data_IF_924362543841
#
_entry.id   IF_924362543841
#
_cell.length_a   1.000
_cell.length_b   1.000
_cell.length_c   1.000
_cell.angle_alpha   90.00
_cell.angle_beta   90.00
_cell.angle_gamma   90.00
#
_symmetry.space_group_name_H-M   'P 1'
#
loop_
_entity.id
_entity.type
_entity.pdbx_description
1 polymer ?
#
# COMPACT_ATOMS: atom_id res chain seq x y z
N UNK A 1 29.38 -7.92 19.53
CA UNK A 1 29.19 -6.70 19.63
C UNK A 1 27.67 -6.51 19.91
N UNK A 2 26.98 -5.76 20.34
CA UNK A 2 25.55 -5.79 20.19
C UNK A 2 25.76 -4.75 18.68
N UNK A 3 24.59 -5.06 17.87
CA UNK A 3 24.11 -4.09 16.90
C UNK A 3 23.76 -2.71 17.61
N UNK A 4 23.42 -1.69 16.37
CA UNK A 4 23.03 -0.75 16.64
C UNK A 4 21.26 -0.83 17.50
N UNK A 5 21.27 0.16 18.78
CA UNK A 5 19.74 -0.24 18.99
C UNK A 5 18.52 0.39 17.49
N UNK A 6 17.50 -0.22 17.88
CA UNK A 6 16.86 -0.01 16.69
C UNK A 6 15.85 1.01 17.63
N UNK A 7 15.59 1.86 16.81
CA UNK A 7 14.72 3.01 17.90
C UNK A 7 13.26 2.92 17.22
N UNK A 8 12.22 2.18 18.06
CA UNK A 8 11.16 1.54 17.29
C UNK A 8 10.21 3.06 18.38
N UNK A 9 9.48 3.34 17.32
CA UNK A 9 7.95 4.38 17.64
C UNK A 9 7.37 3.69 18.00
N UNK A 10 6.05 4.13 19.20
CA UNK A 10 4.89 3.71 18.95
C UNK A 10 4.28 4.81 18.23
N UNK A 11 3.43 3.93 17.44
CA UNK A 11 2.51 4.85 16.55
C UNK A 11 0.72 5.24 17.67
N UNK A 12 0.74 6.49 17.17
CA UNK A 12 -0.56 7.07 17.59
C UNK A 12 -1.69 6.05 17.43
N UNK A 13 -2.96 5.71 18.20
CA UNK A 13 -3.32 4.89 17.92
C UNK A 13 -4.74 5.37 18.17
N UNK A 14 -6.09 4.83 17.46
CA UNK A 14 -7.47 5.24 17.48
C UNK A 14 -8.21 4.41 17.45
N UNK A 15 -9.50 4.22 18.22
CA UNK A 15 -10.59 2.69 17.88
C UNK A 15 -11.53 3.23 16.94
N UNK A 16 -11.57 2.06 16.05
CA UNK A 16 -12.57 2.01 15.04
C UNK A 16 -13.92 2.58 16.05
N UNK A 17 -14.38 2.30 16.84
CA UNK A 17 -15.61 2.90 17.15
C UNK A 17 -15.46 4.49 17.80
N UNK A 18 -14.61 4.87 17.97
CA UNK A 18 -13.73 6.23 18.46
C UNK A 18 -14.32 7.30 16.86
N UNK A 19 -13.69 6.64 15.61
CA UNK A 19 -13.62 7.31 14.50
C UNK A 19 -15.16 7.08 13.68
N UNK A 20 -15.70 5.69 13.99
CA UNK A 20 -17.49 5.90 13.60
C UNK A 20 -18.29 6.51 13.89
N UNK A 21 -18.13 6.89 15.54
CA UNK A 21 -18.89 8.02 16.48
C UNK A 21 -18.72 9.37 15.70
N UNK A 22 -17.02 9.73 15.19
CA UNK A 22 -16.62 10.84 15.15
C UNK A 22 -15.80 11.57 16.27
N UNK A 23 -15.14 11.04 17.62
CA UNK A 23 -15.17 11.60 18.92
C UNK A 23 -13.79 11.17 18.83
N UNK A 24 -12.89 11.21 18.07
CA UNK A 24 -11.47 11.25 17.57
C UNK A 24 -11.01 12.45 18.14
N UNK A 25 -10.23 12.86 18.72
CA UNK A 25 -9.67 14.07 19.49
C UNK A 25 -8.84 14.60 18.57
N UNK A 26 -8.90 16.60 18.41
CA UNK A 26 -7.68 16.33 17.42
C UNK A 26 -6.35 16.80 17.46
N UNK A 27 -6.37 16.56 18.59
CA UNK A 27 -4.74 16.41 19.53
C UNK A 27 -4.44 15.36 18.68
N UNK A 28 -4.90 14.18 18.67
CA UNK A 28 -4.64 12.86 18.35
C UNK A 28 -4.31 12.91 16.76
N UNK A 29 -5.27 13.47 15.82
CA UNK A 29 -4.82 13.67 14.62
C UNK A 29 -3.99 14.25 14.12
N UNK A 30 -3.55 15.47 14.93
CA UNK A 30 -2.36 16.27 14.85
C UNK A 30 -0.63 15.22 15.48
N UNK A 31 -1.34 14.67 16.55
CA UNK A 31 0.58 14.25 17.02
C UNK A 31 0.36 13.12 15.84
N UNK A 32 -0.29 12.05 15.15
CA UNK A 32 -0.29 11.51 14.11
C UNK A 32 0.32 11.75 12.74
N UNK A 33 -0.57 12.74 12.22
CA UNK A 33 -0.26 13.45 10.94
C UNK A 33 0.45 14.43 11.00
N UNK A 34 0.09 15.74 11.88
CA UNK A 34 0.09 17.28 11.89
C UNK A 34 1.69 17.18 11.43
N UNK A 35 2.68 18.52 11.82
CA UNK A 35 3.71 18.69 10.75
C UNK A 35 5.18 17.90 11.64
N UNK A 36 5.02 18.01 12.98
CA UNK A 36 5.73 17.09 13.69
C UNK A 36 5.60 15.76 14.35
N UNK A 37 4.75 14.97 13.11
CA UNK A 37 4.60 13.48 13.51
C UNK A 37 5.23 12.49 12.76
N UNK A 38 5.00 10.87 12.95
CA UNK A 38 5.49 9.87 11.84
C UNK A 38 4.60 10.21 10.67
N UNK A 39 3.30 10.75 11.07
CA UNK A 39 2.46 10.67 9.32
C UNK A 39 1.81 9.32 9.42
N UNK A 40 1.64 8.86 10.44
CA UNK A 40 0.88 7.65 10.25
C UNK A 40 -0.11 7.32 11.75
N UNK A 41 -1.53 6.42 11.63
CA UNK A 41 -2.31 6.52 12.75
C UNK A 41 -2.45 4.90 12.65
N UNK A 42 -2.49 4.27 13.54
CA UNK A 42 -3.36 2.69 13.98
C UNK A 42 -4.81 2.88 13.99
N UNK A 43 -5.26 2.30 13.71
CA UNK A 43 -6.75 1.70 13.61
C UNK A 43 -6.99 0.33 14.53
N UNK A 44 -7.22 0.40 16.07
CA UNK A 44 -7.55 -0.72 16.52
C UNK A 44 -8.89 -1.15 16.58
N UNK A 45 -9.38 -2.08 16.80
CA UNK A 45 -10.51 -2.65 17.36
C UNK A 45 -11.15 -2.92 15.99
N UNK A 46 -10.15 -3.37 15.42
CA UNK A 46 -11.34 -3.78 13.02
C UNK A 46 -11.99 -4.49 13.26
N UNK A 47 -12.92 -4.79 12.45
CA UNK A 47 -13.89 -5.79 12.70
C UNK A 47 -13.28 -7.13 12.81
N UNK A 48 -14.02 -8.02 13.16
CA UNK A 48 -13.38 -9.36 13.62
C UNK A 48 -12.68 -10.30 12.69
N UNK A 49 -13.32 -9.85 11.36
CA UNK A 49 -12.82 -10.90 10.39
C UNK A 49 -11.70 -10.16 10.09
N UNK A 50 -11.18 -9.06 10.22
CA UNK A 50 -9.88 -8.94 9.51
C UNK A 50 -8.75 -9.85 9.53
N UNK A 51 -8.27 -10.03 10.48
CA UNK A 51 -6.87 -10.94 10.96
C UNK A 51 -7.22 -12.15 9.68
N UNK A 52 -8.32 -12.58 9.14
CA UNK A 52 -8.43 -13.87 8.77
C UNK A 52 -8.55 -13.46 6.93
N UNK A 53 -9.47 -12.67 7.01
CA UNK A 53 -8.59 -12.12 5.73
C UNK A 53 -7.50 -11.53 4.97
N UNK A 54 -6.94 -10.75 5.95
CA UNK A 54 -5.60 -10.20 6.05
C UNK A 54 -4.77 -11.62 5.64
N UNK A 55 -4.56 -12.69 6.89
CA UNK A 55 -4.02 -13.81 6.66
C UNK A 55 -4.27 -15.24 5.35
N UNK A 56 -5.42 -14.13 4.89
CA UNK A 56 -6.06 -15.16 3.30
C UNK A 56 -5.19 -14.35 2.23
N UNK A 57 -5.40 -13.11 2.34
CA UNK A 57 -5.15 -12.39 1.27
C UNK A 57 -3.45 -12.27 0.97
N UNK A 58 -2.63 -12.12 2.17
CA UNK A 58 -1.32 -12.16 2.51
C UNK A 58 -0.98 -12.95 1.81
N UNK A 59 -1.70 -14.51 2.04
CA UNK A 59 -1.07 -16.25 1.53
C UNK A 59 -0.94 -16.05 0.08
N UNK A 60 -2.07 -15.59 -0.72
CA UNK A 60 -1.80 -15.65 -1.94
C UNK A 60 -0.80 -14.76 -2.53
N UNK A 61 -0.08 -13.91 -1.78
CA UNK A 61 1.22 -13.67 -2.34
C UNK A 61 2.73 -14.01 -2.78
N UNK A 62 2.65 -15.08 -1.68
CA UNK A 62 3.68 -16.61 -2.05
C UNK A 62 2.87 -16.97 -3.17
N UNK A 63 1.26 -17.52 -2.94
CA UNK A 63 1.01 -18.12 -4.03
C UNK A 63 1.19 -17.68 -5.45
N UNK A 64 1.10 -16.57 -5.80
CA UNK A 64 1.10 -15.64 -7.07
C UNK A 64 2.61 -15.58 -7.34
N UNK A 65 3.69 -15.23 -6.23
CA UNK A 65 5.22 -15.28 -6.78
C UNK A 65 5.56 -16.41 -6.97
N UNK A 66 4.59 -17.51 -6.81
CA UNK A 66 5.42 -18.81 -6.89
C UNK A 66 4.98 -19.19 -8.62
N UNK A 67 4.20 -18.77 -8.93
CA UNK A 67 3.71 -19.12 -10.57
C UNK A 67 4.67 -19.30 -11.07
N UNK A 68 4.53 -20.56 -12.23
CA UNK A 68 5.53 -19.93 -13.27
C UNK A 68 5.68 -18.75 -14.21
N UNK A 69 6.90 -18.23 -14.48
CA UNK A 69 7.29 -17.08 -15.72
C UNK A 69 6.04 -17.17 -16.46
N UNK A 70 5.63 -17.98 -17.31
CA UNK A 70 4.75 -18.04 -18.17
C UNK A 70 3.54 -17.57 -17.46
N UNK A 71 2.81 -18.06 -16.58
CA UNK A 71 2.03 -17.71 -15.84
C UNK A 71 1.90 -15.75 -15.51
N UNK A 72 2.63 -15.93 -14.81
CA UNK A 72 2.97 -14.40 -14.63
C UNK A 72 3.14 -13.68 -15.82
N UNK A 73 4.06 -13.91 -16.52
CA UNK A 73 4.09 -13.23 -18.10
C UNK A 73 2.55 -12.78 -18.55
N UNK A 74 1.61 -13.42 -19.06
CA UNK A 74 -0.14 -13.06 -18.69
C UNK A 74 -0.76 -12.36 -18.01
N UNK A 75 -0.40 -11.74 -17.27
CA UNK A 75 -0.89 -10.93 -15.84
C UNK A 75 0.24 -9.62 -15.65
N UNK A 76 1.28 -9.41 -16.45
CA UNK A 76 1.75 -8.74 -16.73
C UNK A 76 1.17 -6.95 -17.55
N UNK A 77 1.28 -5.95 -17.40
CA UNK A 77 0.58 -4.92 -18.24
C UNK A 77 1.78 -3.65 -18.39
N UNK A 78 2.26 -3.90 -19.87
CA UNK A 78 3.44 -3.36 -19.98
C UNK A 78 2.78 -1.57 -20.67
N UNK A 79 1.35 -1.50 -21.19
CA UNK A 79 0.37 -0.85 -21.58
C UNK A 79 0.00 0.19 -20.39
N UNK A 80 -0.25 -0.23 -18.98
CA UNK A 80 -0.38 0.44 -18.02
C UNK A 80 0.98 1.14 -17.13
N UNK A 81 2.26 1.02 -17.61
CA UNK A 81 3.74 0.54 -17.35
C UNK A 81 3.93 -0.20 -15.74
N UNK A 82 3.06 -1.10 -16.02
CA UNK A 82 3.10 -2.13 -14.73
C UNK A 82 2.22 -1.99 -13.51
N UNK A 83 1.74 -1.00 -13.73
CA UNK A 83 0.48 -0.69 -12.38
C UNK A 83 -0.74 -1.18 -12.14
N UNK A 84 -1.40 -2.22 -13.29
CA UNK A 84 -2.29 -3.23 -13.06
C UNK A 84 -1.42 -4.54 -13.19
N UNK A 85 -1.94 -5.79 -12.71
CA UNK A 85 -1.50 -6.94 -12.74
C UNK A 85 -0.16 -7.29 -12.14
N UNK A 86 0.56 -7.76 -12.32
CA UNK A 86 2.46 -8.20 -11.74
C UNK A 86 3.13 -7.40 -12.37
N UNK A 87 3.74 -7.09 -11.29
CA UNK A 87 5.22 -6.27 -12.09
C UNK A 87 6.29 -6.85 -11.26
N UNK A 88 7.63 -7.55 -11.74
CA UNK A 88 9.02 -7.86 -11.22
C UNK A 88 9.81 -7.46 -12.04
N UNK A 89 10.79 -7.04 -11.74
CA UNK A 89 12.34 -6.21 -11.99
C UNK A 89 11.80 -5.29 -12.98
N UNK A 90 10.89 -4.52 -12.85
CA UNK A 90 10.66 -3.34 -13.52
C UNK A 90 10.29 -1.94 -12.70
N UNK A 91 11.23 -1.90 -11.58
CA UNK A 91 10.86 -1.08 -10.70
C UNK A 91 13.05 -0.54 -10.84
N UNK A 92 13.14 0.77 -10.86
CA UNK A 92 14.71 0.80 -10.56
C UNK A 92 15.01 1.35 -9.42
N UNK A 93 16.19 0.79 -8.68
CA UNK A 93 16.18 1.09 -7.54
C UNK A 93 17.47 2.56 -7.52
N UNK A 94 17.98 3.25 -6.67
CA UNK A 94 18.31 4.90 -6.82
C UNK A 94 19.92 4.50 -7.80
N UNK A 95 20.54 3.46 -7.88
CA UNK A 95 21.77 3.38 -8.29
C UNK A 95 21.37 2.94 -9.93
N UNK A 96 20.38 2.79 -10.12
CA UNK A 96 20.06 2.05 -11.49
C UNK A 96 20.14 0.86 -11.57
N UNK A 97 19.71 -0.12 -10.39
CA UNK A 97 20.02 -1.77 -10.82
C UNK A 97 17.95 -1.52 -10.70
N UNK A 98 17.98 -3.03 -10.99
CA UNK A 98 16.34 -3.08 -11.26
C UNK A 98 15.93 -3.87 -9.71
N UNK A 99 14.87 -4.04 -9.41
CA UNK A 99 14.70 -4.13 -8.14
C UNK A 99 13.72 -5.91 -8.54
N UNK A 100 14.77 -6.82 -8.70
CA UNK A 100 14.26 -7.90 -8.55
C UNK A 100 13.90 -9.28 -7.33
N UNK A 101 13.83 -8.56 -6.33
CA UNK A 101 13.71 -9.06 -5.12
C UNK A 101 12.24 -9.00 -4.41
N UNK A 102 11.62 -7.88 -5.15
CA UNK A 102 10.13 -7.51 -4.95
C UNK A 102 9.20 -7.82 -6.18
N UNK A 103 8.36 -8.81 -6.13
CA UNK A 103 6.89 -9.34 -6.83
C UNK A 103 6.00 -7.79 -6.24
N UNK A 104 5.27 -7.46 -6.89
CA UNK A 104 4.46 -6.43 -7.04
C UNK A 104 2.61 -7.20 -7.68
N UNK A 105 2.01 -7.60 -7.38
CA UNK A 105 0.42 -7.24 -7.88
C UNK A 105 -0.41 -5.71 -7.68
N UNK A 106 -0.43 -5.09 -8.96
CA UNK A 106 -1.21 -3.90 -8.77
C UNK A 106 -3.05 -3.93 -9.10
N UNK A 107 -4.04 -3.54 -8.41
CA UNK A 107 -5.08 -3.60 -8.83
C UNK A 107 -5.89 -2.55 -8.43
N UNK A 108 -6.60 -1.66 -9.49
CA UNK A 108 -7.66 -1.11 -9.20
C UNK A 108 -8.56 -1.04 -8.63
N UNK A 109 -9.08 -0.68 -7.57
CA UNK A 109 -10.00 -0.62 -6.51
C UNK A 109 -11.37 0.02 -6.77
N UNK A 110 -11.79 0.60 -8.35
CA UNK A 110 -13.17 0.80 -8.75
C UNK A 110 -14.19 0.29 -8.65
N UNK A 111 -13.80 -1.10 -8.04
CA UNK A 111 -14.97 -2.33 -8.01
C UNK A 111 -15.55 -1.79 -6.00
N UNK A 112 -14.83 -0.83 -5.58
CA UNK A 112 -15.23 -0.09 -4.26
C UNK A 112 -16.79 0.35 -4.55
N UNK A 113 -16.77 1.20 -5.89
CA UNK A 113 -17.74 2.35 -6.29
C UNK A 113 -18.68 1.61 -6.77
N UNK A 114 -18.18 0.55 -7.72
CA UNK A 114 -19.55 -0.24 -8.51
C UNK A 114 -18.56 -1.73 -8.81
N UNK A 115 -19.23 -2.28 -8.75
CA UNK A 115 -18.71 -4.17 -8.44
C UNK A 115 -18.33 -4.47 -10.49
N UNK A 116 -18.80 -3.76 -10.98
CA UNK A 116 -18.82 -3.71 -12.48
C UNK A 116 -17.45 -3.18 -13.10
N UNK A 117 -16.94 -2.13 -12.54
CA UNK A 117 -15.79 -1.12 -12.69
C UNK A 117 -14.25 -2.34 -12.68
N UNK A 118 -13.33 -2.43 -13.58
CA UNK A 118 -12.00 -2.80 -13.49
C UNK A 118 -11.19 -1.68 -13.42
N UNK A 119 -11.55 -0.40 -13.87
CA UNK A 119 -10.85 0.57 -13.85
C UNK A 119 -11.62 1.93 -13.74
N UNK A 120 -10.95 3.26 -13.31
CA UNK A 120 -12.00 4.44 -13.91
C UNK A 120 -12.69 4.96 -15.15
N UNK A 121 -13.55 5.75 -15.34
CA UNK A 121 -13.70 5.81 -16.87
C UNK A 121 -13.24 6.77 -17.73
N UNK A 122 -12.62 6.91 -18.89
CA UNK A 122 -11.96 7.51 -19.50
C UNK A 122 -13.06 8.72 -19.47
N UNK A 123 -12.58 10.28 -19.38
CA UNK A 123 -13.09 11.95 -19.77
C UNK A 123 -12.72 11.92 -21.10
N UNK A 124 -13.53 13.12 -21.07
CA UNK A 124 -12.74 14.16 -22.15
C UNK A 124 -11.33 14.71 -22.35
N UNK A 125 -10.78 15.30 -20.79
CA UNK A 125 -9.73 15.42 -20.12
C UNK A 125 -8.62 14.55 -20.09
N UNK A 126 -9.12 13.38 -19.32
CA UNK A 126 -8.17 11.81 -19.05
C UNK A 126 -8.31 10.70 -19.81
N UNK A 127 -7.66 10.09 -20.56
CA UNK A 127 -7.67 9.25 -21.82
C UNK A 127 -6.83 8.23 -21.33
N UNK A 128 -6.82 6.90 -21.58
CA UNK A 128 -5.93 5.70 -21.46
C UNK A 128 -4.46 5.99 -21.70
N UNK A 129 -4.88 6.88 -23.15
CA UNK A 129 -2.97 7.52 -23.52
C UNK A 129 -2.08 8.40 -23.28
N UNK A 130 -3.06 9.30 -22.19
CA UNK A 130 -2.45 9.78 -20.87
C UNK A 130 -2.23 9.47 -19.75
N UNK A 131 -3.34 8.78 -19.39
CA UNK A 131 -3.18 7.99 -17.95
C UNK A 131 -3.21 6.77 -17.87
N UNK A 132 -2.47 5.81 -18.47
CA UNK A 132 -2.57 4.23 -18.55
C UNK A 132 -2.84 4.00 -17.40
N UNK A 133 -2.08 4.21 -16.44
CA UNK A 133 -1.26 3.75 -14.87
C UNK A 133 -2.87 3.35 -13.97
N UNK A 134 -4.05 4.23 -14.72
CA UNK A 134 -5.01 4.52 -13.84
C UNK A 134 -6.20 4.31 -14.62
N UNK A 135 -6.22 4.28 -15.82
CA UNK A 135 -7.47 3.68 -16.54
C UNK A 135 -7.27 2.74 -17.42
N UNK A 136 -6.40 2.01 -17.52
CA UNK A 136 -5.82 0.51 -17.99
C UNK A 136 -6.91 -0.66 -16.79
N UNK A 137 -7.56 -1.54 -17.39
CA UNK A 137 -8.46 -2.43 -17.03
C UNK A 137 -7.87 -3.18 -15.98
N UNK A 138 -8.15 -4.14 -14.42
CA UNK A 138 -7.63 -4.85 -13.98
C UNK A 138 -7.06 -5.94 -15.19
N UNK A 139 -5.92 -6.99 -14.34
CA UNK A 139 -5.51 -8.18 -15.12
C UNK A 139 -5.65 -9.05 -13.98
N UNK A 140 -6.33 -10.03 -14.16
CA UNK A 140 -6.45 -11.06 -12.52
C UNK A 140 -5.73 -12.39 -13.21
N UNK A 141 -5.30 -13.27 -12.47
CA UNK A 141 -4.95 -14.43 -12.76
C UNK A 141 -6.41 -15.08 -13.14
N UNK A 142 -6.69 -16.71 -13.84
CA UNK A 142 -7.83 -17.13 -14.24
C UNK A 142 -8.02 -17.93 -13.03
N UNK A 143 -8.73 -18.35 -12.87
CA UNK A 143 -9.61 -19.25 -11.34
C UNK A 143 -9.04 -19.90 -11.41
N UNK A 144 -8.71 -20.92 -12.79
CA UNK A 144 -8.07 -22.44 -12.50
C UNK A 144 -6.79 -22.45 -12.19
N UNK A 145 -6.22 -21.17 -12.27
CA UNK A 145 -4.14 -20.90 -12.06
C UNK A 145 -4.33 -20.42 -10.57
N UNK A 146 -5.51 -19.32 -10.42
CA UNK A 146 -5.35 -18.97 -8.39
C UNK A 146 -6.27 -18.88 -8.16
N UNK A 147 -7.38 -19.81 -7.50
CA UNK A 147 -8.74 -19.72 -7.13
C UNK A 147 -8.81 -18.84 -6.37
N UNK A 148 -10.01 -17.98 -5.79
CA UNK A 148 -10.16 -17.26 -5.26
C UNK A 148 -9.58 -15.95 -4.93
N UNK A 149 -8.39 -15.76 -5.28
CA UNK A 149 -7.50 -14.61 -5.26
C UNK A 149 -8.28 -13.40 -5.44
N UNK A 150 -8.86 -12.72 -6.50
CA UNK A 150 -9.76 -11.88 -6.86
C UNK A 150 -10.78 -11.70 -5.69
N UNK A 151 -11.28 -12.06 -5.48
CA UNK A 151 -11.98 -11.76 -3.96
C UNK A 151 -11.37 -11.75 -2.89
N UNK A 152 -10.58 -12.77 -2.50
CA UNK A 152 -9.90 -12.24 -1.33
C UNK A 152 -9.02 -10.70 -1.36
N UNK A 153 -8.78 -10.16 -2.41
CA UNK A 153 -8.12 -9.21 -2.36
C UNK A 153 -9.09 -8.21 -2.13
N UNK A 154 -10.09 -7.90 -3.44
CA UNK A 154 -11.40 -7.16 -2.98
C UNK A 154 -11.90 -7.11 -1.70
N UNK A 155 -12.20 -8.29 -1.14
CA UNK A 155 -12.86 -7.83 0.09
C UNK A 155 -12.19 -7.44 1.13
N UNK A 156 -10.88 -7.95 1.45
CA UNK A 156 -9.66 -6.98 2.21
C UNK A 156 -9.28 -5.72 1.83
N UNK A 157 -9.87 -4.99 0.33
CA UNK A 157 -9.43 -3.82 0.36
C UNK A 157 -10.91 -3.19 0.58
N UNK A 158 -11.90 -3.62 0.52
CA UNK A 158 -13.16 -2.72 0.37
C UNK A 158 -13.28 -2.19 2.16
N UNK A 159 -12.59 -3.45 3.54
CA UNK A 159 -12.35 -3.33 4.19
C UNK A 159 -12.02 -1.89 5.11
N UNK A 160 -10.52 -2.54 4.22
CA UNK A 160 -9.54 -0.90 4.17
C UNK A 160 -10.03 0.53 3.78
N UNK A 161 -10.48 0.34 2.72
CA UNK A 161 -11.14 1.40 2.15
C UNK A 161 -12.12 1.78 3.10
N UNK A 162 -13.42 1.17 3.69
CA UNK A 162 -14.47 1.42 4.21
C UNK A 162 -13.79 2.42 5.76
N UNK A 163 -12.54 1.89 6.31
CA UNK A 163 -11.67 1.98 7.23
C UNK A 163 -10.95 3.62 6.75
N UNK A 164 -10.90 3.30 5.66
CA UNK A 164 -10.04 5.20 5.39
C UNK A 164 -10.70 6.13 4.94
N UNK A 165 -12.12 5.70 4.92
CA UNK A 165 -13.27 6.52 5.15
C UNK A 165 -13.35 7.54 6.26
N UNK A 166 -13.38 6.31 6.90
CA UNK A 166 -13.69 6.94 8.34
C UNK A 166 -12.55 8.16 9.21
N UNK A 167 -11.71 7.48 8.04
CA UNK A 167 -9.97 8.29 9.07
C UNK A 167 -10.44 9.81 8.46
N UNK A 168 -10.28 9.61 7.10
CA UNK A 168 -11.00 11.22 6.43
C UNK A 168 -11.89 11.74 6.48
N UNK A 169 -12.78 11.34 7.36
CA UNK A 169 -13.98 11.66 7.70
C UNK A 169 -13.48 12.62 9.05
N UNK A 170 -12.72 12.23 9.87
CA UNK A 170 -11.96 12.94 11.02
C UNK A 170 -10.96 13.74 10.44
N UNK A 171 -9.95 13.74 9.77
CA UNK A 171 -9.03 15.04 9.12
C UNK A 171 -9.98 16.29 8.48
N UNK A 172 -11.56 15.42 7.71
CA UNK A 172 -12.31 16.91 7.78
C UNK A 172 -12.56 17.23 8.92
N UNK A 173 -13.32 16.73 9.84
CA UNK A 173 -13.31 17.67 11.20
C UNK A 173 -12.75 18.54 11.52
N UNK A 174 -11.23 18.29 11.49
CA UNK A 174 -10.20 18.64 11.84
C UNK A 174 -9.65 20.14 10.72
N UNK A 175 -9.77 20.12 9.62
CA UNK A 175 -9.62 20.64 8.43
C UNK A 175 -10.60 21.52 8.42
N UNK A 176 -11.75 21.34 8.61
CA UNK A 176 -12.71 22.44 9.03
C UNK A 176 -13.06 23.53 9.98
N UNK A 177 -12.16 23.30 11.06
CA UNK A 177 -12.02 24.19 12.02
C UNK A 177 -11.11 24.61 12.12
N UNK A 178 -9.49 24.46 11.22
CA UNK A 178 -8.10 24.92 11.13
C UNK A 178 -8.05 25.69 9.87
N UNK A 179 -8.98 25.24 8.63
CA UNK A 179 -8.35 25.87 7.33
C UNK A 179 -9.71 26.68 7.06
N UNK A 180 -9.73 28.10 6.63
CA UNK A 180 -10.36 29.23 6.32
C UNK A 180 -11.08 28.71 5.06
N UNK A 181 -12.23 28.51 4.99
CA UNK A 181 -12.82 28.46 3.27
C UNK A 181 -12.58 27.01 2.81
N UNK A 182 -12.25 25.90 3.93
CA UNK A 182 -12.40 24.23 3.91
C UNK A 182 -13.51 23.86 3.16
N UNK A 183 -13.52 22.76 2.00
CA UNK A 183 -15.05 22.41 1.61
C UNK A 183 -15.05 21.32 2.35
N UNK A 184 -16.94 21.58 3.31
CA UNK A 184 -16.44 20.51 4.15
C UNK A 184 -16.89 19.20 4.01
N UNK A 185 -16.12 18.05 4.41
CA UNK A 185 -16.53 16.53 4.24
C UNK A 185 -15.50 16.25 2.92
N UNK A 186 -14.82 16.88 2.38
CA UNK A 186 -13.76 16.98 1.21
C UNK A 186 -12.99 15.58 1.12
N UNK A 187 -12.46 15.85 1.95
CA UNK A 187 -11.32 14.17 2.09
C UNK A 187 -11.91 12.85 2.08
N UNK A 188 -13.41 13.18 2.71
CA UNK A 188 -14.31 11.70 2.90
C UNK A 188 -14.79 11.73 1.56
N UNK A 189 -15.26 12.56 1.00
CA UNK A 189 -15.67 12.86 -0.41
C UNK A 189 -15.10 12.01 -1.59
N UNK A 190 -13.47 12.35 -1.56
CA UNK A 190 -12.59 12.43 -2.26
C UNK A 190 -12.31 10.67 -2.08
N UNK A 191 -12.13 9.90 -1.18
CA UNK A 191 -11.99 8.64 -0.63
C UNK A 191 -13.08 7.61 -0.65
N UNK A 192 -14.06 7.99 -0.60
CA UNK A 192 -15.40 7.44 -0.65
C UNK A 192 -16.11 7.05 -2.55
N UNK A 193 -15.39 7.85 -3.09
CA UNK A 193 -16.21 8.05 -4.29
C UNK A 193 -15.22 7.81 -5.58
N UNK A 194 -13.76 7.35 -4.75
CA UNK A 194 -12.49 6.97 -6.03
C UNK A 194 -12.83 5.88 -6.66
N UNK A 195 -12.58 6.29 -7.86
CA UNK A 195 -12.29 4.99 -9.01
C UNK A 195 -10.99 4.86 -9.05
N UNK A 196 -10.06 5.83 -8.62
CA UNK A 196 -8.77 5.77 -8.95
C UNK A 196 -7.44 5.10 -8.15
N UNK A 197 -8.16 4.64 -6.87
CA UNK A 197 -7.85 4.18 -5.77
C UNK A 197 -7.26 2.73 -6.09
N UNK A 198 -6.15 2.22 -5.57
CA UNK A 198 -5.21 1.20 -6.34
C UNK A 198 -4.74 0.66 -5.09
N UNK A 199 -4.65 -0.75 -4.94
CA UNK A 199 -3.89 -1.95 -4.04
C UNK A 199 -2.68 -2.44 -4.69
N UNK A 200 -1.74 -2.47 -3.82
CA UNK A 200 -0.15 -2.91 -4.57
C UNK A 200 -0.36 -4.29 -3.41
N UNK A 201 -0.53 -5.55 -3.84
CA UNK A 201 -0.11 -6.54 -3.36
C UNK A 201 1.73 -7.18 -3.21
N UNK A 202 2.17 -7.23 -2.06
CA UNK A 202 3.39 -7.36 -2.66
C UNK A 202 4.14 -8.65 -1.61
N UNK A 203 4.78 -9.36 -2.65
CA UNK A 203 6.02 -10.61 -2.30
C UNK A 203 7.06 -10.19 -2.35
N UNK A 204 8.28 -10.17 -0.94
CA UNK A 204 9.47 -9.84 -1.02
C UNK A 204 10.01 -11.63 -0.87
N UNK A 205 10.74 -12.04 -2.03
CA UNK A 205 11.23 -12.57 -2.16
C UNK A 205 12.23 -13.71 -1.29
N UNK A 206 12.19 -14.95 -0.62
CA UNK A 206 13.53 -15.70 0.20
C UNK A 206 14.84 -15.12 -0.26
N UNK A 207 15.77 -14.29 0.48
CA UNK A 207 17.46 -14.40 0.12
C UNK A 207 17.95 -15.02 -0.27
N UNK A 208 18.72 -15.40 -0.74
CA UNK A 208 19.82 -16.49 -0.47
C UNK A 208 21.20 -15.45 0.17
N UNK A 209 22.04 -16.39 0.59
CA UNK A 209 23.81 -15.63 1.18
C UNK A 209 24.60 -15.19 0.21
N UNK A 210 24.27 -15.69 -0.76
CA UNK A 210 25.04 -15.38 -1.98
C UNK A 210 24.84 -14.08 -2.87
N UNK A 211 23.89 -13.35 -1.92
CA UNK A 211 23.93 -11.94 -2.92
C UNK A 211 24.08 -10.90 -1.95
N UNK A 212 25.49 -11.20 -1.28
CA UNK A 212 26.14 -10.25 -0.61
C UNK A 212 25.94 -8.41 -0.71
N UNK A 213 25.92 -8.22 -2.40
CA UNK A 213 25.35 -6.97 -2.70
C UNK A 213 24.94 -6.21 -2.63
N UNK A 214 23.51 -6.45 -2.10
CA UNK A 214 22.36 -5.74 -1.64
C UNK A 214 22.22 -5.34 -0.91
N UNK A 215 22.07 -3.95 -0.72
CA UNK A 215 22.29 -2.60 0.52
C UNK A 215 21.14 -3.38 1.23
N UNK A 216 21.13 -3.35 2.94
CA UNK A 216 20.11 -3.84 3.56
C UNK A 216 18.97 -3.13 3.65
N UNK A 217 18.93 -1.70 3.23
CA UNK A 217 18.14 -0.55 2.99
C UNK A 217 17.55 -0.26 2.10
N UNK A 218 17.12 -1.34 0.78
CA UNK A 218 17.10 -1.06 -0.61
C UNK A 218 15.93 -1.88 -0.57
N UNK A 219 14.99 -2.25 -0.10
CA UNK A 219 13.77 -3.45 -0.44
C UNK A 219 12.80 -2.60 -0.50
N UNK A 220 12.73 -1.27 0.18
CA UNK A 220 11.84 -0.26 -0.68
C UNK A 220 12.53 0.95 -0.50
N UNK A 221 12.88 1.72 -1.63
CA UNK A 221 13.66 3.12 -1.25
C UNK A 221 12.80 4.00 -0.63
N UNK A 222 13.41 5.20 0.40
CA UNK A 222 13.08 6.42 0.88
C UNK A 222 11.82 7.05 -0.53
N UNK A 223 10.86 7.20 -0.02
CA UNK A 223 9.53 7.98 -0.70
C UNK A 223 8.55 8.09 0.06
N UNK A 224 7.88 9.51 -0.50
CA UNK A 224 6.31 9.60 0.11
C UNK A 224 5.28 9.12 -0.82
N UNK A 225 4.50 8.69 -0.28
CA UNK A 225 3.04 8.26 -0.95
C UNK A 225 2.24 9.60 -1.95
N UNK A 226 1.78 9.92 -2.60
CA UNK A 226 0.69 10.78 -3.37
C UNK A 226 -0.51 10.31 -3.18
N UNK A 227 -1.05 9.35 -2.24
CA UNK A 227 -2.40 8.98 -2.17
C UNK A 227 -3.15 10.29 -1.18
N UNK A 228 -4.68 10.36 -0.48
CA UNK A 228 -4.39 10.94 0.54
C UNK A 228 -4.44 10.31 2.12
N UNK A 229 -4.35 9.05 1.74
CA UNK A 229 -4.25 7.81 2.67
C UNK A 229 -3.54 6.32 2.47
N UNK A 230 -2.45 6.19 2.84
CA UNK A 230 -2.12 4.81 2.74
C UNK A 230 -2.45 3.49 3.65
N UNK A 231 -3.49 2.66 3.43
CA UNK A 231 -3.93 1.56 4.33
C UNK A 231 -2.85 0.71 3.90
N UNK A 232 -2.43 0.32 5.36
CA UNK A 232 -1.35 -0.69 5.73
C UNK A 232 -1.54 -1.66 6.89
N UNK A 233 -1.24 -2.96 5.93
CA UNK A 233 -1.59 -4.30 6.54
C UNK A 233 -0.30 -4.45 7.58
N UNK A 234 0.03 -5.14 8.56
CA UNK A 234 1.06 -5.84 9.20
C UNK A 234 1.60 -6.98 8.33
N UNK A 235 2.69 -6.99 8.40
CA UNK A 235 4.04 -7.55 7.24
C UNK A 235 3.29 -9.46 7.80
N UNK A 236 2.97 -10.55 6.93
CA UNK A 236 2.95 -11.44 6.90
C UNK A 236 4.42 -12.38 6.71
N UNK A 237 5.11 -12.83 7.31
CA UNK A 237 6.33 -13.79 7.11
C UNK A 237 6.09 -14.96 6.63
N UNK A 238 6.24 -15.89 6.14
CA UNK A 238 5.94 -17.06 5.39
C UNK A 238 7.85 -18.17 5.25
N UNK A 239 7.83 -18.90 6.28
CA UNK A 239 8.75 -19.88 5.75
C UNK A 239 8.12 -20.82 4.17
N UNK A 240 8.76 -20.52 3.31
CA UNK A 240 8.36 -20.98 2.12
C UNK A 240 9.50 -22.52 1.74
N UNK A 241 10.11 -22.62 2.33
CA UNK A 241 10.85 -24.19 2.50
C UNK A 241 9.91 -24.97 2.94
N UNK A 242 9.39 -24.74 4.57
CA UNK A 242 8.61 -25.66 5.30
C UNK A 242 6.97 -25.65 5.32
N UNK A 243 6.34 -25.03 4.23
CA UNK A 243 5.25 -24.19 3.86
C UNK A 243 5.10 -24.24 2.06
N UNK A 244 4.01 -25.06 1.94
CA UNK A 244 3.46 -25.42 0.14
C UNK A 244 3.34 -24.47 -0.14
N UNK A 245 3.64 -23.46 -1.40
CA UNK A 245 3.27 -22.63 -2.17
C UNK A 245 2.49 -22.89 -3.70
N UNK A 246 2.76 -24.69 -3.63
CA UNK A 246 2.22 -24.85 -4.80
C UNK A 246 0.78 -24.80 -4.95
N UNK A 247 0.13 -24.27 -5.93
CA UNK A 247 -1.24 -24.34 -6.18
C UNK A 247 -1.45 -25.86 -6.33
N UNK A 248 -2.39 -26.48 -5.53
CA UNK A 248 -3.22 -27.74 -6.13
C UNK A 248 -4.29 -26.69 -6.11
N UNK A 249 -5.03 -26.91 -7.23
CA UNK A 249 -5.97 -26.59 -7.34
C UNK A 249 -7.48 -27.29 -6.97
N UNK A 250 -8.47 -26.60 -6.06
CA UNK A 250 -9.21 -27.50 -5.49
C UNK A 250 -10.16 -27.90 -6.18
N UNK A 251 -11.27 -28.12 -6.06
CA UNK A 251 -12.55 -28.48 -6.84
C UNK A 251 -13.17 -27.06 -6.68
N UNK A 252 -13.68 -26.61 -8.19
CA UNK A 252 -14.65 -25.80 -8.59
C UNK A 252 -15.52 -24.35 -7.96
N UNK A 253 -14.48 -23.14 -7.06
CA UNK A 253 -15.52 -22.20 -6.56
C UNK A 253 -14.53 -22.66 -5.08
N UNK A 254 -13.35 -23.02 -4.62
CA UNK A 254 -12.97 -23.23 -3.49
C UNK A 254 -11.84 -22.28 -2.98
N UNK A 255 -11.64 -21.38 -2.06
CA UNK A 255 -10.28 -20.29 -1.72
C UNK A 255 -9.54 -21.32 -1.38
N UNK A 256 -7.61 -20.92 -2.09
CA UNK A 256 -6.57 -21.78 -1.24
C UNK A 256 -6.61 -21.54 0.25
N UNK A 257 -6.05 -22.65 0.73
CA UNK A 257 -6.16 -22.77 2.07
C UNK A 257 -4.81 -21.33 2.77
N UNK A 258 -5.34 -20.70 3.88
CA UNK A 258 -4.04 -19.39 4.22
C UNK A 258 -2.57 -20.33 4.57
N UNK A 259 -1.68 -19.71 4.13
CA UNK A 259 -0.40 -20.46 4.60
C UNK A 259 0.12 -20.10 6.09
N UNK A 260 0.81 -20.87 6.61
CA UNK A 260 1.30 -20.79 7.90
C UNK A 260 1.92 -19.59 8.26
N UNK A 261 1.59 -18.70 8.87
CA UNK A 261 2.25 -17.48 9.43
C UNK A 261 3.43 -17.40 10.48
N UNK A 262 4.76 -17.25 10.05
CA UNK A 262 5.52 -17.38 11.47
C UNK A 262 5.12 -16.40 12.68
N UNK A 263 5.71 -16.00 13.52
CA UNK A 263 5.14 -15.62 15.00
C UNK A 263 5.61 -13.86 15.02
N UNK A 264 6.32 -13.88 13.99
CA UNK A 264 7.14 -12.47 14.03
C UNK A 264 8.50 -12.71 12.47
N UNK A 265 8.53 -11.28 12.47
CA UNK A 265 10.09 -11.61 11.65
C UNK A 265 11.31 -12.33 12.63
N UNK A 266 11.95 -12.76 11.88
CA UNK A 266 13.36 -13.95 12.04
C UNK A 266 14.11 -12.38 12.30
N UNK A 267 14.12 -11.69 11.62
CA UNK A 267 14.61 -10.23 11.61
C UNK A 267 14.27 -9.18 12.31
N UNK A 268 14.84 -8.35 13.83
CA UNK A 268 14.42 -7.37 13.77
C UNK A 268 14.39 -6.45 13.70
N UNK A 269 15.70 -6.02 13.15
CA UNK A 269 15.53 -5.00 11.47
C UNK A 269 14.49 -5.06 10.87
N UNK A 270 14.01 -6.09 10.17
CA UNK A 270 13.05 -5.82 8.97
C UNK A 270 12.01 -5.41 9.23
N UNK A 271 11.23 -4.21 8.74
CA UNK A 271 9.98 -3.73 8.78
C UNK A 271 9.95 -2.58 8.59
N UNK A 272 8.82 -1.53 8.50
CA UNK A 272 8.61 -0.27 8.20
C UNK A 272 9.26 0.81 8.91
N UNK A 273 10.27 2.16 8.24
CA UNK A 273 10.57 2.81 8.28
C UNK A 273 10.22 4.24 8.33
N UNK A 274 10.03 4.87 8.81
CA UNK A 274 9.91 6.65 8.89
C UNK A 274 10.82 6.93 9.58
N UNK A 275 11.84 8.23 8.17
CA UNK A 275 12.38 9.51 8.55
C UNK A 275 11.59 10.34 8.98
N UNK A 276 11.41 10.98 10.25
CA UNK A 276 11.33 12.07 10.87
C UNK A 276 11.71 13.84 10.14
N UNK A 277 10.62 13.85 10.81
CA UNK A 277 11.22 15.49 9.85
C UNK A 277 13.03 15.97 11.08
N UNK A 278 13.14 15.60 12.32
CA UNK A 278 13.95 15.95 13.08
C UNK A 278 15.64 14.92 12.47
N UNK A 279 15.01 14.07 11.65
CA UNK A 279 16.15 13.24 10.95
C UNK A 279 16.12 12.15 11.43
N UNK A 280 15.32 11.72 12.37
CA UNK A 280 15.24 10.42 13.03
C UNK A 280 14.85 9.37 12.27
N UNK A 281 15.29 8.09 12.26
CA UNK A 281 15.01 7.27 11.34
C UNK A 281 13.99 6.18 12.39
N UNK A 282 13.18 5.91 12.30
CA UNK A 282 12.15 5.03 13.36
C UNK A 282 11.52 3.79 12.71
N UNK A 283 11.29 2.45 13.50
CA UNK A 283 10.94 1.38 12.89
C UNK A 283 9.28 1.66 13.89
N UNK A 284 8.36 1.23 12.83
CA UNK A 284 7.01 1.06 13.46
C UNK A 284 6.66 -0.02 12.82
N UNK A 285 6.20 -1.18 14.13
CA UNK A 285 5.73 -1.85 13.93
C UNK A 285 3.61 -1.70 13.95
N UNK A 286 3.29 -2.76 13.12
CA UNK A 286 1.91 -2.37 13.19
C UNK A 286 1.21 -3.88 13.68
N UNK A 287 0.16 -3.78 14.68
CA UNK A 287 0.10 -5.23 15.05
C UNK A 287 -1.06 -5.82 14.07
N UNK A 288 -1.31 -7.69 14.07
CA UNK A 288 -1.75 -8.29 12.97
C UNK A 288 -3.26 -7.87 13.46
N UNK A 289 -4.14 -7.39 14.55
CA UNK A 289 -5.32 -7.39 14.40
C UNK A 289 -5.74 -5.57 14.07
N UNK A 290 -4.34 -4.39 13.53
CA UNK A 290 -4.82 -3.27 13.56
C UNK A 290 -4.65 -2.96 12.04
N UNK A 291 -4.68 -1.90 11.43
CA UNK A 291 -4.85 -0.72 10.15
C UNK A 291 -4.32 -0.12 10.41
N UNK A 292 -3.10 0.32 9.97
CA UNK A 292 -1.99 1.58 9.54
C UNK A 292 -3.02 2.47 8.21
N UNK A 293 -2.46 4.16 8.92
CA UNK A 293 -3.24 4.85 7.46
C UNK A 293 -1.91 5.76 7.59
N UNK A 294 -1.26 6.03 6.72
CA UNK A 294 -0.06 7.17 6.16
C UNK A 294 -0.70 7.80 5.08
N UNK A 295 0.09 9.18 5.54
CA UNK A 295 -0.38 10.35 5.35
C UNK A 295 0.07 10.21 3.62
N UNK A 296 -0.29 10.57 2.99
CA UNK A 296 0.27 11.09 1.18
C UNK A 296 0.49 12.29 1.48
N UNK A 297 0.91 12.93 -0.41
CA UNK A 297 0.49 13.95 -0.50
C UNK A 297 -0.50 14.74 -1.29
N UNK A 298 -1.44 13.86 -1.20
CA UNK A 298 -2.76 14.96 -1.66
C UNK A 298 -2.91 15.03 -0.61
N UNK A 299 -3.05 14.36 0.76
CA UNK A 299 -4.07 14.90 1.91
C UNK A 299 -2.79 16.07 2.76
N UNK A 300 -1.89 16.16 2.66
CA UNK A 300 -0.77 17.22 2.63
C UNK A 300 -1.45 18.64 1.89
N UNK A 301 -1.81 18.50 0.58
CA UNK A 301 -1.88 19.62 -0.27
C UNK A 301 -3.78 19.94 -0.14
N UNK A 302 -4.46 19.08 -0.13
CA UNK A 302 -5.63 19.53 0.49
C UNK A 302 -6.01 19.99 1.50
N UNK A 303 -5.08 19.66 2.85
CA UNK A 303 -5.29 20.29 4.04
C UNK A 303 -4.24 21.66 4.35
N UNK A 304 -3.77 21.76 3.26
CA UNK A 304 -2.48 23.30 3.20
C UNK A 304 -1.49 22.85 3.99
N UNK A 305 -1.17 22.13 4.04
CA UNK A 305 0.34 21.45 5.17
C UNK A 305 -0.35 21.16 6.54
N UNK A 306 -1.53 21.79 6.75
CA UNK A 306 -1.94 20.80 8.19
C UNK A 306 -1.73 19.16 8.67
N UNK A 307 -1.58 18.70 7.96
CA UNK A 307 -1.30 17.11 7.66
C UNK A 307 -0.13 17.06 6.97
N UNK A 308 0.81 16.05 7.14
CA UNK A 308 2.01 16.16 6.53
C UNK A 308 2.39 14.69 5.74
N UNK A 309 2.64 14.73 4.90
CA UNK A 309 3.38 13.04 3.94
C UNK A 309 4.76 13.15 4.78
N UNK A 310 5.06 11.98 5.26
CA UNK A 310 6.30 11.54 6.17
C UNK A 310 6.94 10.50 5.02
N UNK A 311 8.47 10.79 4.58
CA UNK A 311 9.16 9.80 4.16
C UNK A 311 9.85 8.24 4.92
N UNK A 312 9.44 7.81 3.78
CA UNK A 312 9.30 6.13 4.82
C UNK A 312 10.53 5.24 3.82
N UNK A 313 10.51 3.96 4.40
CA UNK A 313 10.87 3.15 3.56
C UNK A 313 10.53 1.62 4.02
N UNK A 314 10.99 0.37 3.62
CA UNK A 314 10.87 -0.84 4.12
C UNK A 314 12.36 -1.47 3.88
N UNK A 315 12.90 -2.19 5.03
CA UNK A 315 13.92 -3.20 5.36
C UNK A 315 13.83 -4.33 4.89
N UNK A 316 14.14 -5.55 4.15
CA UNK A 316 13.83 -6.85 4.04
C UNK A 316 14.33 -7.52 5.77
N UNK A 317 14.41 -8.66 5.43
CA UNK A 317 14.92 -9.66 6.44
C UNK A 317 16.23 -10.13 5.70
N UNK A 318 17.28 -10.17 6.61
CA UNK A 318 18.78 -10.03 6.10
C UNK A 318 18.89 -11.54 6.00
N UNK A 319 19.68 -12.18 4.81
CA UNK A 319 19.50 -13.72 4.29
C UNK A 319 20.45 -14.19 5.58
N UNK A 320 21.09 -13.70 6.39
CA UNK A 320 22.12 -14.53 7.50
C UNK A 320 20.95 -14.93 8.66
N UNK A 321 19.79 -14.22 9.08
CA UNK A 321 18.65 -14.24 9.92
C UNK A 321 17.77 -14.99 9.41
N UNK A 322 17.50 -15.26 8.52
CA UNK A 322 16.68 -16.02 7.51
C UNK A 322 16.86 -17.41 7.02
N UNK A 323 18.05 -17.52 6.83
CA UNK A 323 18.71 -18.65 6.01
C UNK A 323 18.54 -19.17 5.11
N UNK A 324 17.89 -17.92 4.12
CA UNK A 324 17.17 -17.71 2.91
C UNK A 324 15.74 -18.32 2.53
N UNK A 325 14.89 -18.83 3.35
CA UNK A 325 13.73 -19.18 3.46
C UNK A 325 12.31 -18.39 3.49
N UNK A 326 12.77 -17.24 4.14
CA UNK A 326 12.00 -16.32 4.82
C UNK A 326 11.10 -15.60 3.92
N UNK A 327 9.70 -15.32 3.32
CA UNK A 327 9.60 -14.21 2.34
C UNK A 327 8.53 -13.62 3.41
N UNK A 328 8.11 -12.34 2.77
CA UNK A 328 7.60 -11.35 3.38
C UNK A 328 6.43 -10.83 2.77
N UNK A 329 5.64 -11.25 3.06
CA UNK A 329 4.22 -10.46 2.39
C UNK A 329 2.86 -9.31 3.23
N UNK A 330 2.86 -8.20 1.96
CA UNK A 330 2.14 -7.19 2.93
C UNK A 330 0.97 -6.63 1.84
N UNK A 331 0.32 -5.74 2.20
CA UNK A 331 -0.59 -5.20 1.22
C UNK A 331 -0.63 -3.41 1.83
N UNK A 332 -0.59 -2.56 0.70
CA UNK A 332 -1.00 -1.17 0.21
C UNK A 332 -2.33 -0.97 0.13
N UNK A 333 -2.67 -0.23 0.27
CA UNK A 333 -3.98 0.63 -0.10
C UNK A 333 -4.22 2.30 -0.13
N UNK A 334 -3.83 2.33 -1.46
CA UNK A 334 -3.84 3.79 -1.89
C UNK A 334 -4.78 4.62 -2.39
N UNK A 335 -5.53 5.27 -1.39
CA UNK A 335 -6.49 5.93 -1.36
C UNK A 335 -6.54 7.74 -2.21
N UNK A 336 -5.92 6.92 -3.94
CA UNK A 336 -6.14 8.02 -4.57
C UNK A 336 -7.45 8.83 -4.79
N UNK A 337 -7.21 10.36 -4.77
CA UNK A 337 -8.07 11.18 -5.30
C UNK A 337 -8.83 10.48 -6.83
N UNK A 338 -9.91 10.77 -7.25
CA UNK A 338 -10.34 10.70 -9.03
C UNK A 338 -9.55 11.94 -9.53
N UNK A 339 -8.72 11.34 -10.73
CA UNK A 339 -7.78 12.48 -11.56
C UNK A 339 -8.59 13.80 -12.04
N UNK A 340 -9.58 13.70 -12.01
CA UNK A 340 -10.23 15.28 -12.23
C UNK A 340 -10.52 16.23 -10.35
N UNK A 341 -10.29 15.43 -9.56
CA UNK A 341 -10.38 16.15 -7.98
C UNK A 341 -9.01 17.27 -7.80
N UNK A 342 -9.39 18.20 -7.45
CA UNK A 342 -8.89 19.07 -7.28
C UNK A 342 -7.85 18.47 -5.79
N UNK A 343 -6.64 18.33 -5.80
CA UNK A 343 -5.13 18.48 -4.73
C UNK A 343 -4.97 19.96 -3.84
N UNK A 344 -5.04 20.68 -4.97
CA UNK A 344 -4.26 22.04 -4.67
C UNK A 344 -5.56 23.05 -4.91
N UNK A 345 -6.31 23.69 -4.16
CA UNK A 345 -7.82 24.60 -4.31
C UNK A 345 -7.07 25.93 -4.47
N UNK A 346 -5.98 25.96 -4.43
CA UNK A 346 -5.54 27.64 -4.41
C UNK A 346 -4.97 27.97 -5.93
N UNK A 347 -4.33 26.86 -6.56
CA UNK A 347 -3.50 26.54 -7.50
C UNK A 347 -5.15 26.21 -8.46
N UNK A 348 -5.92 25.29 -8.04
CA UNK A 348 -6.49 24.58 -8.74
C UNK A 348 -6.00 23.58 -9.81
N UNK A 349 -4.84 22.78 -8.89
CA UNK A 349 -4.26 21.86 -9.68
C UNK A 349 -5.28 20.61 -9.06
N UNK A 350 -5.25 19.50 -10.08
CA UNK A 350 -5.87 18.38 -9.99
C UNK A 350 -5.15 17.52 -9.71
N UNK A 351 -5.73 16.15 -9.50
CA UNK A 351 -4.96 14.91 -8.90
C UNK A 351 -4.42 14.69 -10.11
N UNK A 352 -4.88 14.57 -11.58
CA UNK A 352 -4.31 14.47 -12.33
C UNK A 352 -2.93 15.14 -13.17
N UNK A 353 -3.08 16.34 -12.67
CA UNK A 353 -1.76 16.99 -12.94
C UNK A 353 -1.00 16.83 -12.13
N UNK A 354 -1.21 17.33 -10.60
CA UNK A 354 -0.53 16.82 -9.62
C UNK A 354 0.63 15.13 -10.17
N UNK A 355 0.01 13.87 -10.50
CA UNK A 355 0.09 12.41 -10.48
C UNK A 355 1.09 12.94 -11.76
N UNK A 356 0.64 13.41 -12.99
CA UNK A 356 1.90 13.58 -13.65
C UNK A 356 2.98 14.03 -13.83
N UNK A 357 3.23 15.53 -12.68
CA UNK A 357 4.43 15.48 -12.77
C UNK A 357 4.90 14.89 -11.69
N UNK A 358 4.48 13.71 -11.07
CA UNK A 358 4.95 12.89 -10.16
C UNK A 358 6.05 12.03 -11.53
N UNK A 359 5.32 11.48 -11.79
CA UNK A 359 5.51 10.01 -12.99
C UNK A 359 6.46 10.74 -14.00
N UNK A 360 6.77 11.70 -14.29
CA UNK A 360 7.42 12.78 -14.91
C UNK A 360 8.77 12.57 -14.30
N UNK A 361 9.47 13.20 -12.72
CA UNK A 361 10.23 12.40 -12.07
C UNK A 361 10.46 11.48 -11.73
N UNK A 362 10.10 10.17 -11.84
CA UNK A 362 10.50 8.88 -11.42
C UNK A 362 10.54 7.60 -12.84
N UNK A 363 10.08 8.60 -13.69
CA UNK A 363 10.44 7.57 -15.27
C UNK A 363 11.63 8.31 -16.04
N UNK A 364 12.57 7.14 -15.71
CA UNK A 364 13.84 7.83 -16.83
C UNK A 364 12.83 7.58 -18.17
N UNK A 365 13.27 8.60 -19.22
CA UNK A 365 12.42 8.44 -20.32
C UNK A 365 13.28 7.19 -21.33
N UNK A 366 12.66 6.06 -21.76
CA UNK A 366 13.41 4.64 -22.76
C UNK A 366 13.43 5.80 -23.69
N UNK A 367 15.15 6.74 -24.61
CA UNK A 367 14.55 7.18 -25.59
C UNK A 367 15.03 5.82 -26.74
N UNK A 368 13.99 6.13 -27.24
CA UNK A 368 13.64 4.97 -28.32
C UNK A 368 15.13 4.69 -29.93
#
# INVERSE_FOLDING_TARGET
MSGPAVNIAQPVVASLADLKAGNVPFETLVEAFGPDSLGILVVKDVPPEFPLLRRQTLSYASYLGNLSELQLAKIENPAARYLTGWSLGKEQLKDGQVDTFKGSFYANCAFYTDPKLDCAKPTAEFSPDNFPEYLSPNIWPEEDVLPGFKNSLEDLCRLLIDTAVLVARACDQYAEREIDGYTKGYVEHVVSTSNTTKARLLHYYPQSQDNSNVNEDDWCGVHLDHSVLTALTSAMFVDEQTTSTVVSVPETGSTLPPLDEMSGSPDPLAGLYIKSRAGETVQVKIPRDCIAFQTGEALEKITKGKFKAVPHFVRGVRPSMSNGRVARNTLAVFTQPNLGEEVDTDQHITFGEFARGVVSKNTVETQS
#
